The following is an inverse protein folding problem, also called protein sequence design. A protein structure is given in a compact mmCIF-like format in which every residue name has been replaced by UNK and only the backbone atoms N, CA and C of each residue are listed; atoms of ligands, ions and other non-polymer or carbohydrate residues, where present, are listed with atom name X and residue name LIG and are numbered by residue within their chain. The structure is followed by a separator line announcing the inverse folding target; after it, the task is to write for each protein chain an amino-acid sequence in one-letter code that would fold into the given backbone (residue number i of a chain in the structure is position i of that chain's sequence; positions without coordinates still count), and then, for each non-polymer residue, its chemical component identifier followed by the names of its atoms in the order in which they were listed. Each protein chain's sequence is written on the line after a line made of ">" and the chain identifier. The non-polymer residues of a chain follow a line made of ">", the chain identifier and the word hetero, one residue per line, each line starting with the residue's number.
data_IF_613644765119
#
_entry.id   IF_613644765119
#
_cell.length_a   1.000
_cell.length_b   1.000
_cell.length_c   1.000
_cell.angle_alpha   90.00
_cell.angle_beta   90.00
_cell.angle_gamma   90.00
#
_symmetry.space_group_name_H-M   'P 1'
#
loop_
_entity.id
_entity.type
_entity.pdbx_description
1 polymer ?
#
# COMPACT_ATOMS: atom_id res chain seq x y z
N UNK A 1 16.62 -14.91 45.09
CA UNK A 1 17.85 -15.67 44.34
C UNK A 1 17.09 -16.97 44.00
N UNK A 2 15.84 -16.31 42.81
CA UNK A 2 16.00 -16.14 41.46
C UNK A 2 16.97 -17.08 40.74
N UNK A 3 15.40 -17.52 39.87
CA UNK A 3 15.94 -17.95 38.57
C UNK A 3 15.26 -19.42 37.81
N UNK A 4 13.86 -19.51 37.66
CA UNK A 4 13.03 -20.68 36.84
C UNK A 4 11.92 -19.89 35.98
N UNK A 5 12.16 -18.39 35.86
CA UNK A 5 11.18 -17.49 34.64
C UNK A 5 11.64 -17.29 33.49
N UNK A 6 11.91 -18.38 33.01
CA UNK A 6 12.10 -18.51 31.43
C UNK A 6 11.78 -20.15 31.00
N UNK A 7 11.01 -20.62 31.07
CA UNK A 7 10.07 -21.55 30.08
C UNK A 7 8.59 -21.50 29.75
N UNK A 8 7.91 -20.56 29.50
CA UNK A 8 6.98 -20.08 29.32
C UNK A 8 6.73 -18.95 27.93
N UNK A 9 7.81 -18.95 27.08
CA UNK A 9 7.98 -17.95 26.17
C UNK A 9 8.51 -19.10 25.14
N UNK A 10 8.13 -20.45 24.71
CA UNK A 10 8.18 -21.65 23.70
C UNK A 10 6.98 -21.73 23.13
N UNK A 11 5.97 -20.67 22.95
CA UNK A 11 4.79 -20.97 22.37
C UNK A 11 5.52 -20.17 20.66
N UNK A 12 6.01 -21.08 20.28
CA UNK A 12 6.44 -21.35 18.58
C UNK A 12 4.84 -21.09 18.55
N UNK A 13 4.71 -19.70 17.53
CA UNK A 13 3.68 -19.43 16.94
C UNK A 13 3.47 -20.26 15.55
N UNK A 14 3.52 -21.61 15.66
CA UNK A 14 3.78 -22.62 15.27
C UNK A 14 2.35 -22.42 14.20
N UNK A 15 3.08 -22.00 13.03
CA UNK A 15 1.72 -21.77 11.93
C UNK A 15 2.07 -23.51 11.14
N UNK A 16 1.47 -24.47 12.19
CA UNK A 16 1.62 -25.92 12.01
C UNK A 16 0.70 -26.03 10.59
N UNK A 17 0.99 -25.98 9.71
CA UNK A 17 0.56 -25.88 8.30
C UNK A 17 1.69 -26.51 7.11
N UNK A 18 2.09 -27.52 6.89
CA UNK A 18 2.92 -27.99 6.24
C UNK A 18 2.38 -27.25 4.70
N UNK A 19 3.24 -26.27 3.83
CA UNK A 19 2.88 -26.30 2.32
C UNK A 19 2.35 -26.91 1.62
N UNK A 20 2.50 -27.81 1.61
CA UNK A 20 2.16 -29.06 0.39
C UNK A 20 1.02 -29.62 0.06
N UNK A 21 -0.22 -29.07 1.01
CA UNK A 21 -0.99 -29.33 0.82
C UNK A 21 -2.18 -28.46 0.76
N UNK A 22 -2.09 -26.97 1.20
CA UNK A 22 -2.29 -26.08 1.17
C UNK A 22 -3.38 -26.09 -0.30
N UNK A 23 -4.94 -26.57 -1.18
CA UNK A 23 -5.63 -26.53 -1.70
C UNK A 23 -6.06 -25.00 -1.32
N UNK A 24 -6.18 -23.95 -2.95
CA UNK A 24 -7.23 -22.32 -2.10
C UNK A 24 -8.82 -22.89 -1.45
N UNK A 25 -9.12 -24.09 -2.07
CA UNK A 25 -10.50 -24.06 -0.95
C UNK A 25 -10.09 -24.61 0.97
N UNK A 26 -8.87 -24.02 1.13
CA UNK A 26 -9.07 -24.08 3.00
C UNK A 26 -8.83 -22.46 2.85
N UNK A 27 -8.28 -21.60 1.88
CA UNK A 27 -8.50 -20.17 2.50
C UNK A 27 -9.58 -19.77 2.22
N UNK A 28 -10.37 -18.74 3.37
CA UNK A 28 -11.28 -17.79 3.19
C UNK A 28 -11.54 -16.83 1.68
N UNK A 29 -12.43 -17.73 1.25
CA UNK A 29 -13.01 -16.43 0.39
C UNK A 29 -13.72 -15.65 0.67
N UNK A 30 -13.47 -14.29 1.46
CA UNK A 30 -13.70 -13.13 1.98
C UNK A 30 -14.42 -12.26 0.77
N UNK A 31 -16.26 -12.01 1.34
CA UNK A 31 -16.60 -11.53 0.46
C UNK A 31 -16.72 -9.57 1.03
N UNK A 32 -17.24 -8.90 0.59
CA UNK A 32 -16.89 -7.26 0.47
C UNK A 32 -17.63 -7.23 1.80
N UNK A 33 -18.57 -7.73 2.45
CA UNK A 33 -19.43 -7.56 3.62
C UNK A 33 -18.26 -8.09 4.85
N UNK A 34 -18.64 -9.12 4.22
CA UNK A 34 -16.86 -10.43 5.38
C UNK A 34 -15.28 -8.86 5.53
N UNK A 35 -15.03 -8.09 3.93
CA UNK A 35 -14.18 -7.14 4.23
C UNK A 35 -14.37 -5.91 5.12
N UNK A 36 -15.45 -5.52 4.91
CA UNK A 36 -15.64 -4.68 5.70
C UNK A 36 -15.81 -4.63 7.50
N UNK A 37 -16.60 -5.82 7.67
CA UNK A 37 -16.83 -6.08 9.07
C UNK A 37 -15.30 -6.49 9.55
N UNK A 38 -14.62 -6.78 8.97
CA UNK A 38 -12.84 -6.99 9.18
C UNK A 38 -12.55 -5.75 9.60
N UNK A 39 -12.60 -4.75 8.39
CA UNK A 39 -12.07 -3.69 8.55
C UNK A 39 -12.74 -2.73 9.66
N UNK A 40 -13.89 -2.33 10.57
CA UNK A 40 -14.01 -2.13 11.02
C UNK A 40 -13.85 -2.93 12.68
N UNK A 41 -13.95 -3.79 12.84
CA UNK A 41 -12.77 -4.11 13.88
C UNK A 41 -11.37 -3.97 14.04
N UNK A 42 -10.56 -3.89 12.95
CA UNK A 42 -9.35 -3.55 13.16
C UNK A 42 -8.73 -1.98 12.26
N UNK A 43 -9.78 -1.32 12.27
CA UNK A 43 -9.46 -0.53 11.96
C UNK A 43 -9.02 0.77 13.12
N UNK A 44 -9.33 0.60 14.75
CA UNK A 44 -8.73 0.90 15.46
C UNK A 44 -6.84 1.37 15.99
N UNK A 45 -6.69 -0.05 15.02
CA UNK A 45 -5.04 -0.07 15.53
C UNK A 45 -4.69 0.28 13.48
N UNK A 46 -3.80 1.45 13.54
CA UNK A 46 -3.57 1.78 12.30
C UNK A 46 -2.50 0.97 11.26
N UNK A 47 -1.47 -0.03 12.49
CA UNK A 47 -0.47 -0.87 11.66
C UNK A 47 -1.36 -2.17 11.07
N UNK A 48 -2.09 -2.24 12.62
CA UNK A 48 -2.45 -3.62 11.87
C UNK A 48 -3.31 -3.64 10.49
N UNK A 49 -4.26 -2.25 10.28
CA UNK A 49 -5.13 -1.66 9.14
C UNK A 49 -3.95 -1.44 8.32
N UNK A 50 -2.81 -1.17 8.17
CA UNK A 50 -1.62 -0.57 7.20
C UNK A 50 -1.39 -2.32 6.14
N UNK A 51 -1.25 -3.37 7.44
CA UNK A 51 -0.55 -4.56 7.20
C UNK A 51 -2.04 -5.59 6.37
N UNK A 52 -2.80 -4.90 6.77
CA UNK A 52 -4.31 -5.28 6.16
C UNK A 52 -4.59 -4.83 4.44
N UNK A 53 -4.32 -3.68 4.39
CA UNK A 53 -4.54 -3.14 2.69
C UNK A 53 -2.56 -3.83 2.39
N UNK A 54 -2.03 -3.56 2.87
CA UNK A 54 -0.63 -4.64 2.64
C UNK A 54 -1.01 -5.47 1.47
N UNK A 55 -2.01 -6.90 2.25
CA UNK A 55 -2.07 -8.03 1.85
C UNK A 55 -2.84 -7.74 0.62
N UNK A 56 -3.13 -6.89 0.11
CA UNK A 56 -4.01 -6.56 -1.01
C UNK A 56 -3.22 -5.62 -1.84
N UNK A 57 -2.04 -5.35 -2.02
CA UNK A 57 -1.17 -4.27 -2.84
C UNK A 57 -1.00 -5.32 -4.12
N UNK A 58 -1.08 -4.58 -5.12
CA UNK A 58 -0.46 -4.67 -6.23
C UNK A 58 0.95 -5.57 -6.66
N UNK A 59 1.01 -6.72 -6.66
CA UNK A 59 2.76 -6.92 -6.82
C UNK A 59 2.73 -7.26 -8.66
N UNK A 60 3.70 -7.06 -9.17
CA UNK A 60 3.99 -7.08 -10.70
C UNK A 60 4.00 -8.89 -11.15
N UNK A 61 3.08 -9.26 -11.23
CA UNK A 61 2.55 -10.82 -11.59
C UNK A 61 3.13 -11.97 -11.19
N UNK A 62 3.44 -12.33 -10.32
CA UNK A 62 3.85 -13.14 -9.92
C UNK A 62 2.73 -14.45 -10.32
N UNK A 63 3.52 -15.87 -11.34
CA UNK A 63 2.52 -16.64 -11.80
C UNK A 63 2.27 -17.54 -10.99
N UNK A 64 1.29 -17.11 -9.90
CA UNK A 64 0.82 -18.37 -9.25
C UNK A 64 -0.55 -18.41 -9.50
N UNK A 65 -1.12 -19.67 -8.82
CA UNK A 65 -2.33 -20.64 -9.42
C UNK A 65 -3.37 -19.33 -9.74
N UNK A 66 -4.11 -19.51 -10.31
CA UNK A 66 -5.13 -18.58 -10.95
C UNK A 66 -6.16 -18.39 -9.86
N UNK A 67 -5.99 -18.83 -8.47
CA UNK A 67 -7.37 -18.01 -7.41
C UNK A 67 -6.28 -17.96 -6.19
N UNK A 68 -4.75 -17.89 -5.98
CA UNK A 68 -3.93 -17.52 -5.13
C UNK A 68 -2.97 -16.50 -5.18
N UNK A 69 -3.00 -15.17 -4.54
CA UNK A 69 -2.22 -14.31 -4.42
C UNK A 69 -1.24 -14.50 -3.41
N UNK A 70 0.19 -14.54 -4.08
CA UNK A 70 1.60 -15.01 -3.55
C UNK A 70 2.23 -13.63 -2.98
N UNK A 71 2.55 -13.43 -1.91
CA UNK A 71 2.97 -12.04 -1.49
C UNK A 71 4.48 -12.68 -0.18
N UNK A 72 5.69 -12.02 -0.36
CA UNK A 72 7.09 -11.94 0.55
C UNK A 72 6.25 -11.34 1.98
N UNK A 73 7.00 -11.69 2.70
CA UNK A 73 6.38 -11.19 4.26
C UNK A 73 8.26 -10.20 4.36
N UNK A 74 8.99 -10.52 3.84
CA UNK A 74 10.24 -9.42 3.55
C UNK A 74 10.02 -8.61 2.79
N UNK A 75 9.40 -8.67 1.45
CA UNK A 75 8.24 -7.74 0.52
C UNK A 75 7.71 -6.46 1.53
N UNK A 76 6.98 -7.21 2.27
CA UNK A 76 5.59 -6.11 3.16
C UNK A 76 6.45 -5.81 4.02
N UNK A 77 7.43 -6.33 4.49
CA UNK A 77 8.63 -5.54 5.73
C UNK A 77 9.12 -4.59 5.28
N UNK A 78 10.05 -4.50 4.02
CA UNK A 78 10.18 -3.71 3.42
C UNK A 78 9.84 -2.68 2.33
N UNK A 79 8.97 -2.07 2.59
CA UNK A 79 7.53 -1.46 2.04
C UNK A 79 6.78 -1.16 3.26
N UNK A 80 6.85 -1.81 4.58
CA UNK A 80 5.98 -0.82 5.07
C UNK A 80 7.51 -0.13 6.32
N UNK A 81 7.87 -0.26 5.60
CA UNK A 81 9.58 -0.05 6.67
C UNK A 81 9.73 -0.41 8.25
N UNK A 82 9.26 -1.63 8.32
CA UNK A 82 9.28 -2.40 9.44
C UNK A 82 10.51 -2.98 9.67
N UNK A 83 10.87 -2.63 10.38
CA UNK A 83 12.43 -2.90 11.11
C UNK A 83 11.94 -4.56 11.62
N UNK A 84 11.02 -4.73 12.64
CA UNK A 84 10.80 -5.52 13.43
C UNK A 84 9.62 -6.92 12.78
N UNK A 85 10.21 -7.83 12.52
CA UNK A 85 10.16 -8.75 11.62
C UNK A 85 8.45 -9.77 12.60
N UNK A 86 8.46 -10.06 13.83
CA UNK A 86 7.91 -10.73 15.04
C UNK A 86 6.64 -9.61 15.38
N UNK A 87 6.87 -7.98 14.85
CA UNK A 87 5.59 -7.00 14.94
C UNK A 87 5.15 -7.23 13.36
N UNK A 88 4.85 -8.10 12.65
CA UNK A 88 4.59 -8.05 11.22
C UNK A 88 3.43 -9.12 11.10
N UNK A 89 3.88 -10.36 11.99
CA UNK A 89 3.53 -11.82 12.17
C UNK A 89 2.19 -11.76 13.29
N UNK A 90 2.31 -10.69 14.53
CA UNK A 90 1.28 -10.25 15.56
C UNK A 90 0.18 -9.63 14.60
N UNK A 91 0.28 -8.52 13.92
CA UNK A 91 -0.50 -8.12 12.64
C UNK A 91 -1.55 -8.82 12.12
N UNK A 92 -0.64 -9.97 11.65
CA UNK A 92 -1.16 -11.00 11.00
C UNK A 92 -2.40 -11.88 11.49
N UNK A 93 -1.62 -12.55 12.95
CA UNK A 93 -2.56 -12.73 13.62
C UNK A 93 -3.88 -12.28 13.73
N UNK A 94 -3.85 -10.78 14.60
CA UNK A 94 -4.85 -10.29 14.85
C UNK A 94 -6.05 -9.98 13.56
N UNK A 95 -4.97 -9.83 12.62
CA UNK A 95 -6.49 -9.84 11.48
C UNK A 95 -6.85 -11.30 11.29
N UNK A 96 -6.13 -12.60 11.15
CA UNK A 96 -7.29 -13.90 11.10
C UNK A 96 -8.13 -14.05 12.84
N UNK A 97 -7.70 -13.49 13.46
CA UNK A 97 -8.72 -13.90 14.90
C UNK A 97 -10.19 -12.81 14.95
N UNK A 98 -9.70 -11.48 14.52
CA UNK A 98 -10.40 -10.75 13.42
C UNK A 98 -11.87 -11.35 12.44
N UNK A 99 -11.67 -12.18 11.72
CA UNK A 99 -11.64 -13.05 10.06
C UNK A 99 -12.59 -13.96 11.19
N UNK A 100 -12.10 -14.80 12.08
CA UNK A 100 -12.62 -15.75 13.05
C UNK A 100 -13.95 -15.46 13.90
N UNK A 101 -13.70 -13.98 14.31
CA UNK A 101 -15.18 -13.56 14.72
C UNK A 101 -16.16 -13.12 13.83
N UNK A 102 -15.56 -12.73 13.03
CA UNK A 102 -16.72 -12.00 11.31
C UNK A 102 -17.42 -13.42 11.10
N UNK A 103 -16.65 -14.59 10.79
CA UNK A 103 -17.38 -16.07 10.71
C UNK A 103 -17.74 -16.56 11.55
N UNK A 104 -17.85 -16.52 12.87
CA UNK A 104 -18.06 -17.05 13.54
C UNK A 104 -17.26 -18.95 13.78
N UNK A 105 -15.78 -18.53 13.14
CA UNK A 105 -15.67 -20.09 13.10
C UNK A 105 -13.94 -19.85 12.97
N UNK A 106 -13.60 -20.56 14.39
CA UNK A 106 -12.29 -20.70 14.89
C UNK A 106 -11.32 -20.98 13.47
N UNK A 107 -11.53 -22.18 12.61
CA UNK A 107 -10.83 -22.49 11.69
C UNK A 107 -10.88 -21.61 10.34
N UNK A 108 -11.40 -20.27 10.25
CA UNK A 108 -11.30 -19.66 8.95
C UNK A 108 -9.87 -19.02 9.03
N UNK A 109 -9.07 -18.91 8.07
CA UNK A 109 -8.13 -18.36 8.06
C UNK A 109 -7.98 -17.69 6.95
N UNK A 110 -7.58 -15.81 6.47
CA UNK A 110 -7.69 -15.17 5.56
C UNK A 110 -6.14 -15.13 4.48
N UNK A 111 -5.25 -16.34 5.23
CA UNK A 111 -4.09 -16.35 4.69
C UNK A 111 -3.31 -17.02 4.96
N UNK A 112 -2.75 -18.17 4.57
CA UNK A 112 -1.66 -18.68 5.24
C UNK A 112 0.01 -18.66 4.78
N UNK A 113 0.72 -19.23 5.32
CA UNK A 113 2.18 -19.22 5.02
C UNK A 113 2.89 -20.51 4.98
N UNK A 114 4.15 -20.14 4.07
CA UNK A 114 5.16 -21.25 3.77
C UNK A 114 6.12 -20.97 4.35
N UNK A 115 6.84 -22.19 4.87
CA UNK A 115 8.72 -22.18 5.59
C UNK A 115 8.87 -21.42 4.58
N UNK A 116 9.13 -20.69 3.66
CA UNK A 116 10.32 -19.65 2.81
C UNK A 116 9.65 -18.19 2.73
N UNK A 117 9.05 -18.12 4.11
CA UNK A 117 7.64 -16.90 4.38
C UNK A 117 7.25 -16.07 3.12
N UNK A 118 6.69 -16.69 2.02
CA UNK A 118 5.88 -16.38 1.67
C UNK A 118 4.13 -16.11 2.25
N UNK A 119 3.75 -15.59 2.22
CA UNK A 119 2.01 -15.67 2.11
C UNK A 119 1.35 -15.61 0.93
N UNK A 120 0.24 -16.22 1.32
CA UNK A 120 -0.79 -16.61 0.13
C UNK A 120 -2.47 -16.17 0.65
N UNK A 121 -3.05 -15.44 -0.12
CA UNK A 121 -4.50 -15.09 0.41
C UNK A 121 -5.52 -15.19 -1.14
N UNK A 122 -6.36 -15.28 -1.16
CA UNK A 122 -7.16 -16.25 -2.06
C UNK A 122 -7.67 -14.66 -3.09
N UNK A 123 -7.42 -14.60 -4.58
CA UNK A 123 -7.35 -13.17 -5.26
C UNK A 123 -9.35 -12.74 -4.87
N UNK A 124 -10.02 -13.47 -4.37
CA UNK A 124 -11.31 -13.17 -4.49
C UNK A 124 -10.95 -12.25 -3.06
N UNK A 125 -10.59 -12.41 -2.26
CA UNK A 125 -10.22 -11.39 -1.01
C UNK A 125 -9.25 -10.52 -0.90
N UNK A 126 -8.19 -10.55 -1.68
CA UNK A 126 -7.41 -9.42 -2.14
C UNK A 126 -7.87 -8.56 -2.98
N UNK A 127 -9.14 -8.74 -3.90
CA UNK A 127 -9.84 -7.86 -4.81
C UNK A 127 -10.87 -7.11 -3.96
N UNK A 128 -11.34 -7.81 -3.28
CA UNK A 128 -12.71 -7.10 -1.89
C UNK A 128 -11.98 -6.12 -1.16
N UNK A 129 -10.45 -6.23 -0.50
CA UNK A 129 -9.97 -5.51 0.27
C UNK A 129 -9.63 -4.19 -0.82
N UNK A 130 -8.96 -4.35 -1.76
CA UNK A 130 -8.80 -3.62 -2.80
C UNK A 130 -10.04 -2.39 -3.14
N UNK A 131 -10.97 -2.82 -3.04
CA UNK A 131 -12.47 -1.95 -3.83
C UNK A 131 -12.78 -1.34 -2.45
N UNK A 132 -12.29 -2.40 -1.27
CA UNK A 132 -12.64 -1.50 0.51
C UNK A 132 -11.55 -0.32 0.50
N UNK A 133 -9.94 -0.37 0.31
CA UNK A 133 -9.23 0.71 -0.12
C UNK A 133 -9.45 1.84 -1.19
N UNK A 134 -10.11 1.55 -2.11
CA UNK A 134 -10.59 2.73 -3.04
C UNK A 134 -11.32 3.63 -3.00
N UNK A 135 -12.56 2.83 -1.88
CA UNK A 135 -13.58 3.36 -1.30
C UNK A 135 -13.05 4.00 -0.03
N UNK A 136 -12.37 3.69 0.33
CA UNK A 136 -12.22 4.81 1.75
C UNK A 136 -10.88 5.71 1.58
N UNK A 137 -10.16 5.37 0.50
CA UNK A 137 -9.30 7.33 -0.02
C UNK A 137 -10.21 7.60 -1.15
N UNK A 138 -10.53 8.69 -0.66
CA UNK A 138 -11.47 9.92 -1.56
C UNK A 138 -10.46 10.34 -2.46
N UNK A 139 -10.93 10.12 -3.68
CA UNK A 139 -10.43 10.04 -4.92
C UNK A 139 -9.52 11.52 -4.55
N UNK A 140 -8.22 11.69 -4.10
CA UNK A 140 -7.30 12.94 -3.85
C UNK A 140 -7.40 12.93 -5.54
N UNK A 141 -7.84 13.51 -5.79
CA UNK A 141 -7.98 14.75 -7.45
C UNK A 141 -6.42 14.93 -7.59
N UNK A 142 -5.55 14.22 -8.03
CA UNK A 142 -4.37 15.00 -8.56
C UNK A 142 -5.05 16.31 -8.86
N UNK A 143 -4.25 16.87 -8.23
CA UNK A 143 -3.90 18.48 -8.24
C UNK A 143 -2.68 18.38 -8.37
N UNK A 144 -2.33 18.17 -9.87
CA UNK A 144 -1.61 18.55 -10.13
C UNK A 144 -1.09 19.88 -9.83
N UNK A 145 -0.23 20.23 -9.51
CA UNK A 145 -0.18 21.54 -9.04
C UNK A 145 0.95 22.08 -10.52
N UNK A 146 0.28 22.95 -11.26
CA UNK A 146 1.30 23.76 -12.46
C UNK A 146 2.79 23.93 -11.87
N UNK A 147 3.73 23.29 -12.05
CA UNK A 147 4.93 24.04 -11.48
C UNK A 147 5.01 25.41 -12.20
N UNK A 148 4.20 26.06 -11.55
CA UNK A 148 4.39 27.63 -11.85
C UNK A 148 5.70 27.88 -11.88
N UNK A 149 6.57 28.27 -12.73
CA UNK A 149 8.03 28.23 -13.16
C UNK A 149 8.06 30.21 -11.98
N UNK A 150 8.35 30.20 -10.99
CA UNK A 150 8.92 31.02 -10.54
C UNK A 150 10.19 31.80 -10.79
N UNK A 151 9.80 32.62 -11.93
CA UNK A 151 11.56 33.29 -12.27
C UNK A 151 11.20 34.44 -12.10
N UNK A 152 11.37 35.25 -10.93
CA UNK A 152 12.40 36.46 -10.73
C UNK A 152 11.01 37.55 -10.66
N UNK A 153 10.50 38.05 -9.99
CA UNK A 153 9.45 39.02 -9.28
C UNK A 153 10.71 40.63 -9.23
N UNK A 154 10.48 41.49 -9.95
CA UNK A 154 11.10 42.82 -9.52
C UNK A 154 9.97 43.78 -9.86
N UNK A 155 9.18 44.61 -9.31
CA UNK A 155 8.69 45.18 -9.32
C UNK A 155 8.89 46.69 -8.97
N UNK A 156 8.63 48.05 -9.54
CA UNK A 156 9.15 49.07 -8.93
C UNK A 156 8.67 50.22 -9.77
N UNK A 157 7.54 51.02 -10.42
CA UNK A 157 7.85 52.65 -10.57
C UNK A 157 7.53 53.22 -12.05
N UNK A 158 5.92 53.96 -12.04
CA UNK A 158 5.87 54.85 -12.71
C UNK A 158 6.66 55.63 -13.98
N UNK A 159 5.33 56.43 -14.69
CA UNK A 159 5.91 57.39 -15.43
C UNK A 159 6.16 56.09 -17.02
N UNK A 160 4.65 56.57 -18.05
CA UNK A 160 4.09 58.17 -18.61
C UNK A 160 4.92 58.71 -19.58
N UNK A 161 4.23 59.19 -20.44
CA UNK A 161 4.65 60.08 -21.19
C UNK A 161 5.43 59.43 -22.83
N UNK A 162 4.68 59.06 -23.62
CA UNK A 162 4.34 60.19 -25.35
C UNK A 162 5.81 60.10 -26.16
N UNK A 163 5.73 60.36 -27.71
CA UNK A 163 6.72 59.64 -28.33
C UNK A 163 7.55 60.68 -28.75
N UNK A 164 8.81 60.31 -29.42
CA UNK A 164 9.61 61.46 -30.27
C UNK A 164 10.56 60.78 -31.25
N UNK A 165 10.82 61.24 -32.57
CA UNK A 165 11.51 61.59 -33.74
C UNK A 165 13.16 60.76 -33.20
N UNK A 166 14.13 59.84 -33.85
CA UNK A 166 15.06 59.66 -35.04
C UNK A 166 16.07 60.24 -34.42
N UNK A 167 17.90 60.01 -35.47
CA UNK A 167 17.39 59.22 -36.27
C UNK A 167 18.51 58.59 -36.64
N UNK A 168 18.98 57.85 -38.01
CA UNK A 168 20.08 57.44 -38.52
C UNK A 168 21.31 56.78 -38.00
N UNK A 169 21.69 55.48 -39.01
CA UNK A 169 22.70 55.34 -39.67
C UNK A 169 22.89 53.83 -40.24
N UNK A 170 22.16 53.84 -41.85
CA UNK A 170 23.21 54.23 -42.90
C UNK A 170 23.93 52.59 -43.13
N UNK A 171 23.76 51.89 -43.79
CA UNK A 171 25.10 51.01 -45.20
C UNK A 171 24.38 50.31 -45.52
N UNK A 172 23.38 49.34 -46.60
CA UNK A 172 24.67 50.39 -47.71
C UNK A 172 23.66 48.34 -48.35
N UNK A 173 23.04 48.73 -49.94
CA UNK A 173 23.37 49.17 -50.95
C UNK A 173 23.79 47.53 -51.86
N UNK A 174 22.64 47.45 -52.39
CA UNK A 174 23.11 46.98 -54.09
C UNK A 174 21.59 47.13 -55.20
N UNK A 175 21.86 47.40 -55.88
CA UNK A 175 20.57 48.21 -57.14
C UNK A 175 20.63 47.04 -57.99
N UNK A 176 19.42 47.17 -58.86
CA UNK A 176 19.10 46.70 -60.57
C UNK A 176 19.60 45.53 -60.78
N UNK A 177 18.73 44.29 -61.07
CA UNK A 177 18.30 43.65 -62.30
C UNK A 177 16.84 43.40 -62.32
#
# INVERSE_FOLDING_TARGET
>A
MENEIAKALGSQAHFEHEPSKMQAGELAECTVDEVAQLFSLISRNFLVTQVFFELARETPLAHALPSLHRLSLSDMQRHMQLEDGPVLVECLNVINQALQRVRNDPAASLFASDERGHIYIHETSCRNIRRLREHLVPAHSSTAVPRTEVGGFIPAGLEEQEPVMQPEHAFGGNPDA
#
